data_IF_924846124897
#
_entry.id   IF_924846124897
#
_cell.length_a   1.000
_cell.length_b   1.000
_cell.length_c   1.000
_cell.angle_alpha   90.00
_cell.angle_beta   90.00
_cell.angle_gamma   90.00
#
_symmetry.space_group_name_H-M   'P 1'
#
loop_
_entity.id
_entity.type
_entity.pdbx_description
1 polymer ?
#
# COMPACT_ATOMS: atom_id res chain seq x y z
N UNK A 1 -9.31 2.92 12.74
CA UNK A 1 -10.71 1.56 12.13
C UNK A 1 -9.92 0.94 11.18
N UNK A 2 -9.73 -0.30 11.02
CA UNK A 2 -9.36 -0.79 10.37
C UNK A 2 -10.70 -1.87 9.59
N UNK A 3 -10.53 -1.99 8.18
CA UNK A 3 -11.67 -2.56 7.15
C UNK A 3 -10.64 -3.63 6.19
N UNK A 4 -11.63 -4.63 6.08
CA UNK A 4 -10.90 -5.71 5.24
C UNK A 4 -11.36 -5.58 3.83
N UNK A 5 -11.16 -5.69 2.78
CA UNK A 5 -11.42 -5.76 0.85
C UNK A 5 -12.54 -6.55 0.83
N UNK A 6 -13.36 -5.81 0.11
CA UNK A 6 -13.96 -7.06 -1.12
C UNK A 6 -13.26 -8.10 -1.98
N UNK A 7 -13.66 -9.24 -1.41
CA UNK A 7 -12.89 -10.58 -2.52
C UNK A 7 -11.71 -10.55 -1.82
N UNK A 8 -11.34 -10.50 -0.44
CA UNK A 8 -10.24 -10.50 0.69
C UNK A 8 -10.51 -11.05 1.91
N UNK A 9 -9.87 -12.39 2.47
CA UNK A 9 -10.00 -13.12 3.50
C UNK A 9 -11.27 -13.62 3.60
N UNK A 10 -12.09 -13.29 4.78
CA UNK A 10 -13.41 -13.30 5.45
C UNK A 10 -14.69 -12.74 5.09
N UNK A 11 -13.88 -11.39 3.95
CA UNK A 11 -14.58 -10.35 3.30
C UNK A 11 -15.64 -11.65 2.35
N UNK A 12 -16.99 -10.54 2.00
CA UNK A 12 -17.54 -10.99 1.29
C UNK A 12 -17.10 -10.69 -0.10
N UNK A 13 -17.31 -12.49 -0.95
CA UNK A 13 -16.88 -12.56 -2.75
C UNK A 13 -15.73 -13.69 -2.60
N UNK A 14 -15.21 -13.70 -3.63
CA UNK A 14 -14.22 -14.98 -3.84
C UNK A 14 -13.03 -14.38 -4.43
N UNK A 15 -11.36 -14.82 -3.82
CA UNK A 15 -10.47 -14.09 -3.78
C UNK A 15 -10.04 -13.44 -5.20
N UNK A 16 -10.54 -14.59 -6.55
CA UNK A 16 -10.31 -13.88 -7.65
C UNK A 16 -11.35 -12.47 -8.08
N UNK A 17 -12.06 -12.37 -7.35
CA UNK A 17 -13.26 -10.81 -7.48
C UNK A 17 -12.33 -9.65 -7.40
N UNK A 18 -11.43 -9.73 -6.20
CA UNK A 18 -10.30 -8.62 -6.40
C UNK A 18 -10.51 -7.93 -6.85
N UNK A 19 -10.79 -6.84 -7.27
CA UNK A 19 -10.37 -5.21 -8.31
C UNK A 19 -9.96 -4.13 -8.26
N UNK A 20 -9.20 -3.40 -8.41
CA UNK A 20 -8.78 -1.84 -8.48
C UNK A 20 -9.83 -1.24 -8.12
N UNK A 21 -10.94 -1.45 -9.28
CA UNK A 21 -12.16 -0.80 -9.32
C UNK A 21 -13.08 -0.86 -8.03
N UNK A 22 -13.00 -2.10 -7.54
CA UNK A 22 -13.79 -2.64 -6.45
C UNK A 22 -13.20 -1.85 -4.99
N UNK A 23 -11.22 -1.94 -4.62
CA UNK A 23 -11.22 -1.14 -4.19
C UNK A 23 -10.86 0.20 -3.54
N UNK A 24 -11.48 1.25 -4.45
CA UNK A 24 -11.94 2.29 -5.48
C UNK A 24 -12.89 2.36 -3.97
N UNK A 25 -13.85 1.89 -4.63
CA UNK A 25 -15.72 1.52 -4.37
C UNK A 25 -15.44 1.16 -2.46
N UNK A 26 -14.96 0.17 -2.05
CA UNK A 26 -14.14 0.18 -1.00
C UNK A 26 -13.62 1.08 0.24
N UNK A 27 -12.84 2.25 -0.17
CA UNK A 27 -12.37 3.35 0.36
C UNK A 27 -13.35 3.97 0.47
N UNK A 28 -14.37 4.59 -0.87
CA UNK A 28 -15.70 5.30 -0.93
C UNK A 28 -16.12 4.80 0.01
N UNK A 29 -17.12 3.95 0.10
CA UNK A 29 -18.22 3.42 1.35
C UNK A 29 -17.84 3.34 3.18
N UNK A 30 -15.55 2.94 3.14
CA UNK A 30 -15.58 3.43 4.47
C UNK A 30 -15.18 4.87 4.64
N UNK A 31 -15.16 5.75 3.78
CA UNK A 31 -15.12 6.98 3.83
C UNK A 31 -16.43 7.82 4.48
N UNK A 32 -17.75 7.32 3.54
CA UNK A 32 -19.00 7.70 3.66
C UNK A 32 -19.39 7.45 5.19
N UNK A 33 -19.03 6.19 5.90
CA UNK A 33 -19.62 5.67 6.61
C UNK A 33 -18.60 6.38 8.46
N UNK A 34 -17.43 6.77 7.83
CA UNK A 34 -16.75 7.44 8.95
C UNK A 34 -16.55 8.85 8.71
N UNK A 35 -17.14 9.68 7.54
CA UNK A 35 -16.78 10.75 7.96
C UNK A 35 -18.13 11.38 8.59
N UNK A 36 -19.48 11.26 9.16
CA UNK A 36 -20.35 11.01 10.16
C UNK A 36 -19.24 11.06 11.64
N UNK A 37 -18.75 10.27 11.74
CA UNK A 37 -18.17 10.09 12.79
C UNK A 37 -16.64 10.72 13.36
N UNK A 38 -15.91 10.92 11.94
CA UNK A 38 -15.12 12.11 12.48
C UNK A 38 -14.92 13.23 12.79
N UNK A 39 -16.47 13.96 12.73
CA UNK A 39 -16.32 15.29 13.23
C UNK A 39 -15.50 16.32 12.21
N UNK A 40 -15.25 17.56 13.35
CA UNK A 40 -14.10 18.43 12.53
C UNK A 40 -12.71 18.07 12.38
N UNK A 41 -12.42 16.62 13.03
CA UNK A 41 -10.87 16.10 12.84
C UNK A 41 -10.77 15.79 11.33
N UNK A 42 -12.05 15.41 10.33
CA UNK A 42 -11.42 14.76 9.14
C UNK A 42 -10.90 13.38 9.61
N UNK A 43 -10.74 12.57 8.20
CA UNK A 43 -10.57 10.87 8.10
C UNK A 43 -9.46 11.09 7.35
N UNK A 44 -8.05 10.46 8.46
CA UNK A 44 -7.08 10.31 7.83
C UNK A 44 -6.91 8.97 7.28
N UNK A 45 -6.47 8.75 5.90
CA UNK A 45 -5.93 7.29 6.27
C UNK A 45 -4.71 6.84 5.96
N UNK A 46 -4.34 5.32 6.45
CA UNK A 46 -2.79 4.83 6.30
C UNK A 46 -2.80 4.05 5.66
N UNK A 47 -1.70 4.28 4.43
CA UNK A 47 -1.32 2.92 3.88
C UNK A 47 -0.24 2.43 3.97
N UNK A 48 0.19 0.90 4.19
CA UNK A 48 1.03 0.55 3.76
C UNK A 48 1.67 -0.27 2.62
N UNK A 49 2.98 0.25 1.82
CA UNK A 49 3.51 -0.51 0.91
C UNK A 49 2.10 -0.63 -0.17
N UNK A 50 1.75 -1.95 -1.01
CA UNK A 50 0.96 -1.59 -1.74
C UNK A 50 -0.63 -1.27 -1.70
N UNK A 51 -0.50 -1.06 -0.44
CA UNK A 51 -1.98 -0.12 -0.17
C UNK A 51 -1.79 1.20 -0.50
N UNK A 52 -1.29 1.53 -0.99
CA UNK A 52 -0.81 2.94 -1.29
C UNK A 52 -1.27 3.32 -2.12
N UNK A 53 -1.25 2.45 -3.31
CA UNK A 53 -1.63 1.94 -4.99
C UNK A 53 -3.15 2.77 -4.66
N UNK A 54 -4.26 1.72 -4.08
CA UNK A 54 -5.80 2.25 -4.56
C UNK A 54 -5.89 3.27 -3.42
N UNK A 55 -4.65 3.81 -2.52
CA UNK A 55 -5.30 5.18 -1.62
C UNK A 55 -5.16 6.22 -2.64
N UNK A 56 -4.09 6.58 -3.06
CA UNK A 56 -3.38 7.28 -3.91
C UNK A 56 -4.23 7.73 -5.46
N UNK A 57 -4.91 6.56 -5.44
CA UNK A 57 -5.91 6.44 -6.95
C UNK A 57 -7.08 7.37 -6.25
N UNK A 58 -7.52 6.92 -5.55
CA UNK A 58 -9.36 6.81 -4.43
C UNK A 58 -8.76 8.61 -4.15
N UNK A 59 -7.35 9.30 -3.75
CA UNK A 59 -7.09 10.12 -3.10
C UNK A 59 -7.53 11.34 -4.38
N UNK A 60 -6.73 10.72 -5.37
CA UNK A 60 -6.38 11.46 -6.79
C UNK A 60 -8.31 12.41 -7.31
N UNK A 61 -8.76 11.10 -6.85
CA UNK A 61 -10.76 11.24 -7.53
C UNK A 61 -11.29 12.66 -6.88
N UNK A 62 -10.82 12.64 -5.82
CA UNK A 62 -10.98 13.47 -4.55
C UNK A 62 -11.31 14.70 -5.04
N UNK A 63 -12.81 15.26 -4.50
CA UNK A 63 -12.50 17.26 -4.53
C UNK A 63 -11.74 17.92 -3.54
N UNK A 64 -12.18 17.39 -2.44
CA UNK A 64 -12.31 18.03 -0.88
C UNK A 64 -10.55 17.78 -0.89
N UNK A 65 -9.75 18.34 0.16
CA UNK A 65 -8.65 17.95 0.88
C UNK A 65 -8.64 16.71 1.70
N UNK A 66 -7.17 16.14 1.30
CA UNK A 66 -7.30 14.46 2.10
C UNK A 66 -5.97 14.59 3.29
N UNK A 67 -6.11 13.76 3.67
CA UNK A 67 -5.09 13.80 4.88
C UNK A 67 -4.48 11.93 4.53
N UNK A 68 -3.23 11.63 3.95
CA UNK A 68 -2.65 10.58 4.06
C UNK A 68 -1.39 10.23 5.15
N UNK A 69 -1.58 8.90 5.35
CA UNK A 69 -0.31 8.73 6.15
C UNK A 69 0.25 7.61 5.19
N UNK A 70 1.48 7.18 4.61
CA UNK A 70 2.06 6.77 3.97
C UNK A 70 3.47 6.00 3.99
N UNK A 71 3.49 4.68 4.66
CA UNK A 71 4.00 3.80 5.01
C UNK A 71 4.87 2.96 4.40
N UNK A 72 5.91 3.21 4.00
CA UNK A 72 6.89 2.91 2.83
C UNK A 72 5.98 2.61 1.56
N UNK A 73 5.64 3.80 0.97
CA UNK A 73 4.75 3.67 0.14
C UNK A 73 5.29 2.90 -1.56
N UNK A 74 4.53 1.80 -1.87
CA UNK A 74 4.71 1.51 -3.47
C UNK A 74 4.53 2.36 -4.33
N UNK A 75 5.35 3.03 -5.38
CA UNK A 75 5.45 4.43 -5.93
C UNK A 75 4.93 4.04 -7.77
N UNK A 76 5.62 3.05 -7.70
CA UNK A 76 5.41 2.25 -9.20
C UNK A 76 4.88 0.94 -9.16
N UNK A 77 3.56 0.82 -10.08
CA UNK A 77 2.87 -0.39 -10.10
C UNK A 77 3.64 -1.51 -11.04
N UNK A 78 4.18 -0.93 -11.99
CA UNK A 78 4.87 -1.77 -12.49
C UNK A 78 6.02 -2.71 -11.78
N UNK A 79 6.55 -2.17 -11.43
CA UNK A 79 7.70 -2.49 -10.19
C UNK A 79 7.06 -3.33 -9.27
N UNK A 80 5.83 -2.96 -8.72
CA UNK A 80 5.10 -3.79 -7.74
C UNK A 80 4.84 -5.13 -8.32
N UNK A 81 3.94 -5.32 -10.11
CA UNK A 81 3.72 -6.43 -10.46
C UNK A 81 4.92 -7.52 -10.66
N UNK A 82 6.38 -6.72 -11.16
CA UNK A 82 7.30 -7.07 -11.45
C UNK A 82 7.89 -8.06 -9.85
N UNK A 83 7.99 -7.30 -9.31
CA UNK A 83 8.65 -7.94 -8.19
C UNK A 83 7.36 -9.48 -7.01
N UNK A 84 6.35 -9.40 -7.44
CA UNK A 84 5.29 -10.32 -6.82
C UNK A 84 5.51 -11.51 -7.82
N UNK A 85 5.83 -10.83 -9.26
CA UNK A 85 5.40 -12.17 -10.28
C UNK A 85 6.67 -12.82 -10.27
N UNK A 86 8.12 -12.61 -10.17
CA UNK A 86 9.78 -12.83 -9.72
C UNK A 86 9.19 -13.88 -8.17
N UNK A 87 8.91 -13.02 -7.32
CA UNK A 87 9.15 -13.76 -6.04
C UNK A 87 7.48 -14.96 -6.13
N UNK A 88 6.48 -15.03 -6.66
CA UNK A 88 6.27 -16.14 -7.13
C UNK A 88 6.50 -17.44 -7.99
N UNK A 89 7.27 -16.62 -9.46
CA UNK A 89 8.21 -17.83 -9.53
C UNK A 89 9.41 -18.02 -8.79
N UNK A 90 9.90 -17.67 -8.21
CA UNK A 90 11.10 -18.41 -6.73
C UNK A 90 10.12 -19.17 -5.67
N UNK A 91 9.07 -18.97 -5.39
CA UNK A 91 8.52 -19.75 -4.50
C UNK A 91 7.91 -21.01 -5.34
N UNK A 92 7.46 -20.94 -6.67
CA UNK A 92 7.33 -22.37 -7.19
C UNK A 92 8.51 -23.06 -7.34
N UNK A 93 9.75 -23.05 -8.00
CA UNK A 93 10.97 -23.41 -8.04
C UNK A 93 12.21 -23.29 -7.34
N UNK A 94 12.24 -22.56 -6.48
CA UNK A 94 13.67 -22.23 -5.57
C UNK A 94 12.90 -22.48 -4.05
N UNK A 95 12.34 -21.98 -3.74
CA UNK A 95 11.43 -22.46 -2.43
C UNK A 95 11.26 -23.54 -1.74
N UNK A 96 11.44 -24.35 -2.54
CA UNK A 96 11.07 -25.93 -2.14
C UNK A 96 9.64 -26.22 -1.37
N UNK A 97 8.57 -25.36 -1.54
CA UNK A 97 7.39 -25.56 -1.08
C UNK A 97 6.60 -27.09 -2.01
N UNK A 98 6.99 -27.23 -3.20
CA UNK A 98 6.41 -27.83 -4.15
C UNK A 98 7.42 -29.39 -3.91
N UNK A 99 7.08 -30.48 -3.28
CA UNK A 99 8.39 -31.44 -2.69
C UNK A 99 8.29 -32.38 -4.00
N UNK A 100 6.61 -32.37 -4.50
CA UNK A 100 6.66 -33.35 -5.83
C UNK A 100 6.81 -32.83 -7.14
N UNK A 101 7.93 -31.46 -7.35
CA UNK A 101 8.16 -30.98 -8.88
C UNK A 101 7.84 -29.44 -8.57
N UNK A 102 8.52 -28.98 -9.71
CA UNK A 102 8.57 -27.87 -9.76
C UNK A 102 6.96 -26.91 -10.57
N UNK A 103 5.98 -25.95 -10.00
CA UNK A 103 4.86 -25.46 -10.58
C UNK A 103 5.08 -24.92 -11.51
N UNK A 104 4.00 -24.71 -12.31
CA UNK A 104 4.31 -24.27 -13.33
C UNK A 104 3.40 -22.29 -12.75
N UNK A 105 3.81 -21.02 -13.16
CA UNK A 105 3.68 -20.03 -12.83
C UNK A 105 1.96 -19.96 -14.09
N UNK A 106 0.98 -19.35 -13.50
CA UNK A 106 -0.54 -19.41 -13.85
C UNK A 106 -0.60 -17.58 -14.03
N UNK A 107 -0.84 -17.42 -15.05
CA UNK A 107 -1.22 -15.37 -15.25
C UNK A 107 -2.32 -15.19 -14.24
N UNK A 108 -3.29 -16.30 -13.85
CA UNK A 108 -4.42 -16.20 -12.51
C UNK A 108 -4.48 -16.57 -10.93
N UNK A 109 -2.85 -17.01 -11.10
CA UNK A 109 -2.45 -17.22 -9.21
C UNK A 109 -1.59 -16.39 -9.17
N UNK A 110 -0.89 -15.96 -8.12
CA UNK A 110 -0.26 -15.20 -7.56
C UNK A 110 0.28 -15.47 -6.20
N UNK A 111 1.29 -16.15 -5.94
CA UNK A 111 1.87 -16.37 -4.53
C UNK A 111 0.79 -17.33 -3.53
N UNK A 112 0.09 -18.15 -4.45
CA UNK A 112 -0.90 -19.27 -3.47
C UNK A 112 -2.38 -18.74 -3.81
N UNK A 113 -2.74 -17.53 -4.47
CA UNK A 113 -3.64 -16.87 -4.39
C UNK A 113 -4.64 -16.68 -5.63
N UNK A 114 -5.70 -17.28 -5.77
CA UNK A 114 -6.28 -16.74 -7.34
C UNK A 114 -6.27 -15.34 -7.11
N UNK A 115 -5.76 -14.59 -8.67
CA UNK A 115 -5.86 -13.03 -8.74
C UNK A 115 -6.63 -13.07 -10.16
N UNK A 116 -6.82 -12.31 -10.23
CA UNK A 116 -7.48 -11.68 -11.44
C UNK A 116 -6.38 -10.71 -12.43
N UNK A 117 -6.22 -11.43 -13.22
CA UNK A 117 -5.19 -10.98 -14.41
C UNK A 117 -5.75 -9.68 -14.99
N UNK A 118 -6.50 -8.99 -14.79
CA UNK A 118 -7.02 -7.36 -14.96
C UNK A 118 -7.09 -6.82 -13.67
N UNK A 119 -6.91 -6.95 -12.53
CA UNK A 119 -6.12 -5.99 -11.64
C UNK A 119 -4.90 -6.24 -11.40
N UNK A 120 -3.98 -7.08 -11.85
CA UNK A 120 -2.20 -6.91 -11.85
C UNK A 120 -1.75 -6.02 -13.09
N UNK A 121 -2.94 -6.09 -14.11
CA UNK A 121 -2.85 -5.42 -15.30
C UNK A 121 -3.30 -3.71 -15.08
N UNK A 122 -4.54 -3.57 -14.21
CA UNK A 122 -4.58 -1.76 -13.40
C UNK A 122 -3.29 -1.66 -12.92
N UNK A 123 -3.03 -2.45 -11.70
CA UNK A 123 -1.98 -2.11 -10.66
C UNK A 123 -1.11 -1.71 -11.47
N UNK A 124 -0.08 -2.56 -12.59
CA UNK A 124 0.81 -2.11 -13.50
C UNK A 124 0.52 -0.84 -13.83
N UNK A 125 -0.30 -0.42 -14.71
CA UNK A 125 -0.56 1.25 -14.67
C UNK A 125 -0.09 2.44 -13.96
N UNK A 126 -0.41 1.95 -12.59
CA UNK A 126 -0.26 2.38 -11.75
C UNK A 126 1.27 3.80 -11.53
N UNK A 127 0.86 4.98 -11.77
CA UNK A 127 2.87 5.55 -11.59
C UNK A 127 2.43 7.04 -10.51
N UNK A 128 3.32 6.77 -9.27
CA UNK A 128 2.85 7.77 -8.35
C UNK A 128 3.59 9.38 -9.08
N UNK A 129 4.21 9.37 -10.33
CA UNK A 129 4.31 10.76 -11.31
C UNK A 129 3.19 11.27 -11.55
N UNK A 130 1.79 10.73 -12.06
CA UNK A 130 0.88 11.11 -12.26
C UNK A 130 -0.20 11.50 -11.59
N UNK A 131 -0.03 10.92 -10.32
CA UNK A 131 -1.25 11.37 -8.78
C UNK A 131 -1.05 13.03 -8.81
N UNK A 132 -1.79 13.42 -8.58
CA UNK A 132 -2.81 15.01 -8.23
C UNK A 132 -3.43 14.55 -7.16
N UNK A 133 -3.15 15.33 -5.97
CA UNK A 133 -3.79 15.68 -4.68
C UNK A 133 -4.94 17.24 -4.82
N UNK A 134 -5.56 16.79 -4.25
CA UNK A 134 -6.86 18.51 -4.08
C UNK A 134 -5.84 19.22 -3.00
N UNK A 135 -5.79 20.78 -3.96
CA UNK A 135 -4.94 21.59 -2.93
C UNK A 135 -4.83 21.54 -1.45
N UNK A 136 -3.94 22.00 -0.49
CA UNK A 136 -4.17 22.16 0.50
C UNK A 136 -4.66 20.93 1.09
N UNK A 137 -4.15 19.15 0.59
CA UNK A 137 -4.13 17.92 0.83
C UNK A 137 -2.73 18.25 2.29
N UNK A 138 -2.92 16.85 3.15
CA UNK A 138 -1.24 16.81 3.80
C UNK A 138 -1.41 15.74 3.85
N UNK A 139 0.49 14.66 3.44
CA UNK A 139 0.92 13.74 3.49
C UNK A 139 2.12 13.76 4.45
N UNK A 140 1.82 12.49 5.17
CA UNK A 140 2.98 12.32 5.81
C UNK A 140 3.26 10.57 5.61
N UNK A 141 4.53 10.81 4.71
CA UNK A 141 5.30 9.33 4.36
C UNK A 141 6.61 8.96 5.27
N UNK A 142 6.46 8.12 5.82
CA UNK A 142 7.36 7.43 6.71
C UNK A 142 8.10 5.94 6.05
N UNK A 143 9.36 6.03 5.94
CA UNK A 143 9.89 5.20 5.34
C UNK A 143 11.38 4.61 5.82
N UNK A 144 11.29 3.04 5.43
CA UNK A 144 12.54 2.33 6.11
C UNK A 144 14.17 3.18 5.16
N UNK A 145 14.21 3.28 3.68
CA UNK A 145 14.83 3.31 3.14
C UNK A 145 14.49 4.42 1.63
N UNK A 146 14.14 5.50 2.71
CA UNK A 146 13.67 6.56 0.92
C UNK A 146 14.58 6.74 0.21
N UNK A 147 14.30 6.53 -1.32
CA UNK A 147 15.18 6.86 -2.50
C UNK A 147 14.79 7.15 -3.87
N UNK A 148 15.60 7.99 -4.43
CA UNK A 148 14.97 8.74 -5.58
C UNK A 148 13.63 8.63 -5.91
N UNK A 149 12.81 7.63 -6.33
CA UNK A 149 11.18 7.71 -6.32
C UNK A 149 10.40 8.64 -5.48
N UNK A 150 10.93 8.25 -3.96
CA UNK A 150 10.28 9.15 -3.16
C UNK A 150 10.11 10.46 -2.97
N UNK A 151 11.52 10.73 -3.07
CA UNK A 151 11.69 11.97 -3.42
C UNK A 151 11.70 12.96 -4.28
N UNK A 152 11.54 11.92 -5.48
CA UNK A 152 10.66 13.27 -6.23
C UNK A 152 9.09 13.08 -6.46
N UNK A 153 8.85 12.24 -6.02
CA UNK A 153 7.24 12.18 -5.18
C UNK A 153 6.79 13.26 -4.19
N UNK A 154 7.38 13.35 -3.39
CA UNK A 154 7.76 14.41 -2.36
C UNK A 154 7.93 15.72 -3.04
N UNK A 155 8.64 15.87 -3.81
CA UNK A 155 8.81 17.13 -4.37
C UNK A 155 7.61 17.54 -5.43
N UNK A 156 7.13 16.61 -5.89
CA UNK A 156 6.28 17.41 -7.20
C UNK A 156 4.91 17.34 -6.15
N UNK A 157 4.66 16.41 -5.25
CA UNK A 157 3.70 16.82 -4.17
C UNK A 157 3.39 18.68 -3.37
N UNK A 158 4.84 18.84 -3.46
CA UNK A 158 5.19 20.33 -2.47
C UNK A 158 4.84 20.88 -3.55
N UNK A 159 5.09 21.06 -4.74
CA UNK A 159 4.88 21.94 -5.75
C UNK A 159 3.68 22.12 -6.20
N UNK A 160 2.64 21.39 -6.02
CA UNK A 160 1.43 21.57 -6.32
C UNK A 160 0.66 21.76 -4.85
N UNK A 161 1.11 22.77 -4.18
CA UNK A 161 0.09 22.79 -2.87
C UNK A 161 -0.09 21.91 -1.58
N UNK A 162 0.30 20.82 -2.02
CA UNK A 162 0.13 19.82 -0.37
C UNK A 162 1.42 19.91 0.09
N UNK A 163 0.77 19.72 1.80
CA UNK A 163 1.98 19.60 2.42
C UNK A 163 2.07 18.55 3.05
N UNK A 164 3.67 18.38 3.23
CA UNK A 164 4.43 17.12 2.82
C UNK A 164 5.16 16.89 3.94
N UNK A 165 5.09 15.97 4.71
CA UNK A 165 6.02 15.58 5.81
C UNK A 165 6.97 14.11 5.71
N UNK A 166 8.28 14.35 5.64
CA UNK A 166 8.91 12.79 5.43
C UNK A 166 10.12 12.76 6.62
N UNK A 167 9.68 11.34 7.06
CA UNK A 167 10.34 10.86 8.24
C UNK A 167 10.66 9.39 7.71
N UNK A 168 12.08 9.15 8.20
CA UNK A 168 12.55 7.61 8.08
C UNK A 168 12.88 7.35 9.21
N UNK A 169 12.33 6.14 9.35
CA UNK A 169 13.05 5.12 10.49
C UNK A 169 13.86 5.08 11.10
N UNK A 170 14.11 5.53 12.23
CA UNK A 170 15.79 4.77 12.46
C UNK A 170 16.30 3.32 12.95
N UNK A 171 14.82 2.85 13.29
CA UNK A 171 15.04 1.29 13.20
C UNK A 171 15.07 0.62 11.81
N UNK A 172 15.73 -0.54 11.41
CA UNK A 172 15.46 -1.17 10.08
C UNK A 172 14.61 -2.53 10.95
N UNK A 173 13.61 -2.65 11.20
CA UNK A 173 12.72 -3.85 11.57
C UNK A 173 12.28 -3.81 10.35
N UNK A 174 12.38 -3.26 9.38
CA UNK A 174 11.63 -4.01 7.70
C UNK A 174 11.52 -5.18 7.55
N UNK A 175 9.95 -5.55 7.47
CA UNK A 175 9.98 -6.84 7.07
C UNK A 175 10.78 -7.42 5.85
N UNK A 176 11.13 -8.90 5.40
CA UNK A 176 11.56 -9.29 4.54
C UNK A 176 10.24 -9.63 3.47
N UNK A 177 10.05 -8.43 2.93
CA UNK A 177 8.84 -8.85 1.95
C UNK A 177 8.95 -9.52 0.98
N UNK A 178 10.41 -9.01 0.56
CA UNK A 178 10.95 -9.34 -0.88
C UNK A 178 11.51 -11.27 -0.92
N UNK A 179 11.73 -11.32 0.01
CA UNK A 179 12.30 -12.85 0.37
C UNK A 179 11.57 -13.27 0.39
N UNK A 180 11.80 -14.57 -0.72
CA UNK A 180 10.71 -15.58 -0.82
C UNK A 180 10.77 -16.53 0.28
N UNK A 181 12.24 -17.37 0.81
CA UNK A 181 12.44 -17.91 1.76
C UNK A 181 11.56 -17.44 2.97
N UNK A 182 11.37 -16.30 3.41
CA UNK A 182 11.58 -15.49 4.60
C UNK A 182 9.51 -15.07 4.27
N UNK A 183 8.49 -15.29 3.57
CA UNK A 183 7.45 -15.24 3.48
C UNK A 183 6.18 -15.17 4.76
N UNK A 184 6.64 -16.54 4.76
CA UNK A 184 5.53 -17.04 5.78
C UNK A 184 6.03 -16.61 7.58
N UNK A 185 7.29 -16.37 7.66
CA UNK A 185 7.75 -15.84 8.91
C UNK A 185 8.04 -13.83 8.81
N UNK A 186 7.09 -13.40 8.03
CA UNK A 186 7.20 -12.10 8.40
C UNK A 186 6.99 -12.12 9.67
N UNK A 187 7.46 -10.96 10.17
CA UNK A 187 7.04 -10.65 12.01
C UNK A 187 6.53 -8.64 11.31
N UNK A 188 5.57 -8.45 12.32
CA UNK A 188 4.97 -7.34 12.32
C UNK A 188 5.85 -6.20 12.98
N UNK A 189 6.53 -5.34 12.17
CA UNK A 189 7.66 -4.09 12.34
C UNK A 189 7.11 -3.30 13.87
N UNK A 190 7.18 -3.80 14.57
CA UNK A 190 7.03 -3.15 16.30
C UNK A 190 7.21 -1.55 16.61
N UNK A 191 8.63 -1.80 16.54
CA UNK A 191 9.77 -0.83 16.42
C UNK A 191 8.78 0.57 15.29
N UNK A 192 8.77 0.14 14.62
CA UNK A 192 8.75 1.05 13.24
C UNK A 192 7.01 1.70 13.90
N UNK A 193 6.02 1.00 14.00
CA UNK A 193 4.83 0.71 14.67
C UNK A 193 4.64 1.82 15.52
N UNK A 194 5.69 1.98 16.88
CA UNK A 194 5.34 2.90 17.80
C UNK A 194 6.21 4.35 17.44
N UNK A 195 6.88 4.02 16.76
CA UNK A 195 7.36 5.60 15.87
C UNK A 195 6.59 6.08 15.38
N UNK A 196 6.11 5.75 14.21
CA UNK A 196 4.92 6.26 13.39
C UNK A 196 3.54 6.74 14.61
N UNK A 197 3.49 6.02 15.47
CA UNK A 197 2.29 6.46 16.23
C UNK A 197 2.87 7.83 17.10
N UNK A 198 4.30 7.54 17.48
CA UNK A 198 4.71 8.70 18.53
C UNK A 198 4.57 9.91 17.12
N UNK A 199 5.29 9.91 15.77
CA UNK A 199 4.77 10.71 15.36
C UNK A 199 3.28 11.63 14.61
N UNK A 200 2.53 10.85 15.02
CA UNK A 200 1.29 10.98 14.17
C UNK A 200 0.57 11.58 15.23
N UNK A 201 0.82 11.45 16.93
CA UNK A 201 0.21 12.39 18.19
C UNK A 201 0.59 12.87 18.68
N UNK A 202 1.98 13.65 18.50
CA UNK A 202 3.06 14.82 18.97
C UNK A 202 3.41 14.03 20.21
N UNK A 203 3.33 12.86 20.47
CA UNK A 203 4.26 12.42 21.43
C UNK A 203 5.63 12.18 20.92
N UNK A 204 6.34 13.32 21.02
CA UNK A 204 8.10 12.68 20.77
C UNK A 204 8.35 12.49 22.39
N UNK A 205 8.37 11.08 22.76
CA UNK A 205 8.63 10.70 23.84
C UNK A 205 10.12 11.36 24.23
N UNK A 206 10.27 11.74 25.56
CA UNK A 206 11.38 12.14 26.15
C UNK A 206 12.75 11.37 26.13
#
# INVERSE_FOLDING_TARGET
MRFDWYGTGDSGGDTGELTLAGLLLDLGEALAMLRPLAGRAGCRWLALRSAAIPVLVHASEQSEPVDLVLWDPTLSGEQLVGEWSEQHRKQLVEAGRYPMGHGVAHTDELLGFAVDPGLLSAIATFDAGQVTLPAGSRVTMAAWKPGPAHEGFVERLRSTGVAVECRTFEVDDRPCFEDPHRFETQAYPRRSAAQLVNWLTGEDAP
#
